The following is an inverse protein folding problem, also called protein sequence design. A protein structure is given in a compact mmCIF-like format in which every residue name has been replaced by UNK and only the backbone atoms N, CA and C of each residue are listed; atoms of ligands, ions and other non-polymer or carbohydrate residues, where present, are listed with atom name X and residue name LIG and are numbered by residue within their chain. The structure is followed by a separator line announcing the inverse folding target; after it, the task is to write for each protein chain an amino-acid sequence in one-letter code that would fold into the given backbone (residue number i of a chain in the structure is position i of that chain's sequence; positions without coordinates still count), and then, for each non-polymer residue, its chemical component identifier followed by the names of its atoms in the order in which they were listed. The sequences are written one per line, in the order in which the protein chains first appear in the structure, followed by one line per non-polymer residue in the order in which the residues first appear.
data_IF_982576174965
#
_entry.id   IF_982576174965
#
_cell.length_a   1.000
_cell.length_b   1.000
_cell.length_c   1.000
_cell.angle_alpha   90.00
_cell.angle_beta   90.00
_cell.angle_gamma   90.00
#
_symmetry.space_group_name_H-M   'P 1'
#
loop_
_entity.id
_entity.type
_entity.pdbx_description
1 polymer ?
#
# COMPACT_ATOMS: atom_id res chain seq x y z
N UNK A 1 7.55 -7.41 -29.02
CA UNK A 1 5.92 -7.34 -29.13
C UNK A 1 5.51 -9.05 -29.41
N UNK A 2 6.18 -9.56 -30.65
CA UNK A 2 5.23 -11.00 -31.39
C UNK A 2 5.72 -11.64 -30.39
N UNK A 3 6.83 -11.85 -29.56
CA UNK A 3 7.10 -12.93 -29.01
C UNK A 3 6.02 -13.35 -27.62
N UNK A 4 5.75 -11.62 -27.06
CA UNK A 4 5.02 -11.78 -26.08
C UNK A 4 3.62 -11.34 -26.42
N UNK A 5 3.04 -11.24 -27.18
CA UNK A 5 1.70 -11.59 -27.65
C UNK A 5 0.77 -12.56 -27.18
N UNK A 6 0.80 -13.66 -27.44
CA UNK A 6 0.48 -14.95 -27.16
C UNK A 6 0.81 -14.88 -25.50
N UNK A 7 1.15 -14.60 -24.74
CA UNK A 7 0.93 -14.35 -23.57
C UNK A 7 0.05 -13.64 -22.95
N UNK A 8 0.24 -12.23 -23.34
CA UNK A 8 -0.53 -11.41 -23.38
C UNK A 8 -2.26 -11.54 -23.39
N UNK A 9 -2.38 -11.97 -24.65
CA UNK A 9 -3.69 -12.51 -24.85
C UNK A 9 -4.36 -13.52 -24.07
N UNK A 10 -3.70 -14.85 -24.20
CA UNK A 10 -3.66 -15.46 -22.69
C UNK A 10 -4.17 -15.13 -21.56
N UNK A 11 -3.06 -14.30 -20.87
CA UNK A 11 -3.34 -13.53 -19.65
C UNK A 11 -4.85 -13.15 -19.30
N UNK A 12 -4.77 -12.22 -20.38
CA UNK A 12 -5.67 -11.49 -20.83
C UNK A 12 -7.20 -12.40 -20.63
N UNK A 13 -7.36 -13.32 -21.34
CA UNK A 13 -8.45 -13.95 -21.41
C UNK A 13 -8.77 -14.35 -20.45
N UNK A 14 -7.92 -14.44 -19.73
CA UNK A 14 -7.94 -15.06 -17.88
C UNK A 14 -8.66 -14.56 -17.15
N UNK A 15 -8.01 -12.77 -16.96
CA UNK A 15 -8.50 -11.80 -16.08
C UNK A 15 -9.84 -11.14 -16.82
N UNK A 16 -9.84 -11.31 -17.62
CA UNK A 16 -11.05 -10.64 -18.73
C UNK A 16 -12.15 -11.46 -19.00
N UNK A 17 -12.00 -13.05 -18.45
CA UNK A 17 -13.05 -14.09 -18.67
C UNK A 17 -14.17 -13.67 -18.02
N UNK A 18 -14.46 -13.02 -16.79
CA UNK A 18 -15.74 -12.93 -16.17
C UNK A 18 -16.50 -11.65 -16.53
N UNK A 19 -15.64 -11.06 -17.83
CA UNK A 19 -17.13 -9.74 -18.44
C UNK A 19 -17.81 -10.46 -19.40
N UNK A 20 -19.34 -9.71 -19.20
CA UNK A 20 -20.31 -10.66 -19.85
C UNK A 20 -19.78 -10.54 -21.56
N UNK A 21 -19.94 -9.13 -22.03
CA UNK A 21 -19.90 -9.27 -23.75
C UNK A 21 -18.70 -9.79 -24.24
N UNK A 22 -18.68 -10.25 -25.06
CA UNK A 22 -17.44 -10.49 -26.14
C UNK A 22 -16.88 -9.48 -26.60
N UNK A 23 -17.17 -8.52 -26.58
CA UNK A 23 -16.56 -6.68 -27.00
C UNK A 23 -16.28 -6.20 -25.84
N UNK A 24 -16.37 -6.35 -24.46
CA UNK A 24 -15.74 -5.92 -23.55
C UNK A 24 -14.66 -6.24 -22.96
N UNK A 25 -14.29 -7.98 -23.46
CA UNK A 25 -13.05 -8.68 -23.82
C UNK A 25 -12.28 -8.35 -24.51
N UNK A 26 -12.46 -8.27 -25.94
CA UNK A 26 -11.56 -7.76 -27.02
C UNK A 26 -11.11 -6.14 -26.59
N UNK A 27 -11.95 -5.83 -26.27
CA UNK A 27 -11.79 -3.96 -25.46
C UNK A 27 -10.99 -3.96 -24.60
N UNK A 28 -11.21 -5.04 -23.71
CA UNK A 28 -10.35 -5.24 -22.66
C UNK A 28 -8.39 -5.41 -22.72
N UNK A 29 -8.32 -6.51 -24.03
CA UNK A 29 -7.26 -6.89 -23.98
C UNK A 29 -6.50 -6.10 -25.07
N UNK A 30 -7.64 -5.18 -25.58
CA UNK A 30 -6.49 -4.13 -26.98
C UNK A 30 -6.40 -3.16 -26.03
N UNK A 31 -7.03 -2.28 -24.58
CA UNK A 31 -6.46 -1.79 -23.75
C UNK A 31 -5.10 -2.49 -22.89
N UNK A 32 -5.15 -3.58 -22.62
CA UNK A 32 -3.33 -4.25 -22.02
C UNK A 32 -2.76 -4.07 -23.01
N UNK A 33 -2.80 -4.12 -24.26
CA UNK A 33 -2.08 -3.84 -25.62
C UNK A 33 -1.33 -2.79 -25.11
N UNK A 34 -2.45 -1.34 -25.52
CA UNK A 34 -2.17 -0.18 -25.48
C UNK A 34 -0.96 -0.03 -23.93
N UNK A 35 -1.45 -0.31 -22.89
CA UNK A 35 -0.36 -0.40 -21.31
C UNK A 35 0.72 -0.73 -21.99
N UNK A 36 0.91 -1.79 -22.48
CA UNK A 36 2.28 -2.44 -22.86
C UNK A 36 3.06 -2.12 -23.53
N UNK A 37 2.53 -1.68 -24.84
CA UNK A 37 3.32 -1.22 -26.09
C UNK A 37 4.41 0.04 -25.52
N UNK A 38 5.26 0.45 -26.44
CA UNK A 38 6.15 1.13 -25.94
C UNK A 38 5.86 2.58 -26.24
N UNK A 39 6.36 3.79 -25.19
CA UNK A 39 5.75 4.74 -25.63
C UNK A 39 5.87 6.29 -24.26
N UNK A 40 6.42 7.56 -23.91
CA UNK A 40 5.89 8.29 -23.22
C UNK A 40 4.76 8.24 -22.89
N UNK A 41 3.86 8.31 -23.18
CA UNK A 41 2.36 8.61 -22.57
C UNK A 41 1.56 7.72 -22.68
N UNK A 42 0.94 7.03 -21.46
CA UNK A 42 -0.25 5.98 -21.60
C UNK A 42 -1.44 6.81 -21.85
N UNK A 43 -2.13 7.61 -22.08
CA UNK A 43 -3.51 8.11 -22.20
C UNK A 43 -3.88 7.47 -23.40
N UNK A 44 -5.69 7.54 -23.27
CA UNK A 44 -6.61 7.09 -24.02
C UNK A 44 -5.87 7.19 -25.69
N UNK A 45 -5.61 8.30 -25.88
CA UNK A 45 -5.64 8.88 -27.20
C UNK A 45 -4.00 8.67 -27.44
N UNK A 46 -2.90 8.35 -27.16
CA UNK A 46 -1.52 7.89 -27.71
C UNK A 46 -1.87 6.37 -27.66
N UNK A 47 -2.22 5.92 -26.86
CA UNK A 47 -2.22 4.51 -26.67
C UNK A 47 -3.39 3.57 -28.13
N UNK A 48 -4.37 4.58 -28.56
CA UNK A 48 -5.03 4.40 -29.70
C UNK A 48 -4.65 4.80 -31.14
N UNK A 49 -3.89 5.58 -31.13
CA UNK A 49 -3.07 6.23 -32.50
C UNK A 49 -1.44 5.07 -32.08
N UNK A 50 -0.94 4.46 -31.40
CA UNK A 50 -0.27 3.13 -31.78
C UNK A 50 -0.83 2.16 -31.83
N UNK A 51 -1.97 2.02 -31.38
CA UNK A 51 -2.93 0.35 -31.87
C UNK A 51 -3.61 0.63 -33.53
N UNK A 52 -3.35 2.16 -33.87
CA UNK A 52 -4.26 1.81 -35.20
C UNK A 52 -5.55 1.52 -34.66
N UNK A 53 -6.54 2.48 -33.49
CA UNK A 53 -7.84 2.17 -33.34
C UNK A 53 -8.34 3.70 -33.26
N UNK A 54 -9.79 3.51 -32.91
CA UNK A 54 -10.17 4.70 -32.68
C UNK A 54 -10.23 4.86 -30.68
N UNK A 55 -9.75 5.88 -30.80
CA UNK A 55 -9.88 6.48 -28.92
C UNK A 55 -11.06 6.17 -28.39
N UNK A 56 -11.89 6.99 -28.97
CA UNK A 56 -13.29 6.58 -28.39
C UNK A 56 -13.63 5.54 -28.16
N UNK A 57 -13.01 4.18 -28.89
CA UNK A 57 -13.71 2.64 -28.10
C UNK A 57 -12.58 2.37 -26.59
N UNK A 58 -11.49 3.29 -26.65
CA UNK A 58 -11.10 2.76 -25.12
C UNK A 58 -11.55 3.77 -24.32
N UNK A 59 -11.71 4.69 -24.97
CA UNK A 59 -12.40 5.96 -24.00
C UNK A 59 -13.93 5.08 -23.37
N UNK A 60 -14.83 4.99 -23.89
CA UNK A 60 -16.07 4.08 -23.76
C UNK A 60 -15.68 2.79 -23.02
N UNK A 61 -14.96 2.23 -23.28
CA UNK A 61 -14.36 0.56 -22.55
C UNK A 61 -14.46 1.18 -21.28
N UNK A 62 -13.25 2.04 -20.99
CA UNK A 62 -12.96 2.36 -19.46
C UNK A 62 -14.30 3.27 -18.89
N UNK A 63 -14.74 4.07 -19.32
CA UNK A 63 -15.46 5.44 -18.38
C UNK A 63 -17.15 5.07 -18.49
N UNK A 64 -17.10 4.18 -19.77
CA UNK A 64 -19.34 3.92 -19.74
C UNK A 64 -19.76 2.78 -19.87
N UNK A 65 -18.49 1.90 -20.16
CA UNK A 65 -19.09 0.49 -20.39
C UNK A 65 -19.47 -0.37 -18.75
N UNK A 66 -20.19 -1.86 -18.73
CA UNK A 66 -20.57 -2.12 -17.35
C UNK A 66 -20.15 -2.89 -16.80
N UNK A 67 -19.07 -3.01 -16.78
CA UNK A 67 -17.79 -4.43 -16.55
C UNK A 67 -17.67 -3.95 -14.85
N UNK A 68 -17.57 -4.78 -13.83
CA UNK A 68 -17.10 -4.64 -12.79
C UNK A 68 -15.71 -4.88 -12.48
N UNK A 69 -14.56 -4.23 -11.82
CA UNK A 69 -13.26 -3.84 -11.81
C UNK A 69 -13.38 -5.13 -10.73
N UNK A 70 -13.77 -5.14 -9.44
CA UNK A 70 -13.67 -5.87 -8.25
C UNK A 70 -13.25 -7.75 -8.60
N UNK A 71 -14.02 -7.91 -9.90
CA UNK A 71 -13.76 -9.02 -10.77
C UNK A 71 -12.91 -9.55 -11.43
N UNK A 72 -12.49 -8.47 -11.99
CA UNK A 72 -10.82 -8.51 -12.38
C UNK A 72 -9.78 -8.62 -11.51
N UNK A 73 -10.30 -7.82 -10.21
CA UNK A 73 -8.95 -7.80 -9.26
C UNK A 73 -9.27 -8.75 -8.37
N UNK A 74 -10.37 -9.87 -8.41
CA UNK A 74 -10.51 -11.26 -7.69
C UNK A 74 -9.70 -11.89 -8.75
N UNK A 75 -10.00 -12.40 -9.62
CA UNK A 75 -9.33 -13.12 -10.17
C UNK A 75 -7.37 -13.00 -10.86
N UNK A 76 -7.17 -11.57 -10.35
CA UNK A 76 -6.03 -11.01 -10.20
C UNK A 76 -5.53 -11.57 -9.52
N UNK A 77 -6.29 -11.77 -7.60
CA UNK A 77 -5.86 -11.57 -6.78
C UNK A 77 -5.50 -13.51 -6.51
N UNK A 78 -6.28 -14.39 -7.23
CA UNK A 78 -6.06 -16.16 -7.23
C UNK A 78 -5.31 -16.20 -8.13
N UNK A 79 -4.82 -15.56 -9.07
CA UNK A 79 -3.63 -15.53 -10.07
C UNK A 79 -2.41 -15.58 -9.16
N UNK A 80 -2.35 -14.66 -8.33
CA UNK A 80 -1.19 -13.87 -7.54
C UNK A 80 -0.78 -15.02 -6.41
N UNK A 81 -1.66 -15.47 -5.64
CA UNK A 81 -1.90 -16.53 -4.90
C UNK A 81 -1.00 -17.66 -5.44
N UNK A 82 -1.69 -18.30 -6.80
CA UNK A 82 -1.07 -19.65 -7.61
C UNK A 82 0.05 -19.53 -8.42
N UNK A 83 0.78 -18.08 -8.40
CA UNK A 83 1.87 -18.30 -9.50
C UNK A 83 3.14 -17.12 -9.15
N UNK A 84 2.58 -16.53 -7.94
CA UNK A 84 3.91 -16.05 -6.76
C UNK A 84 3.60 -16.32 -5.60
N UNK A 85 2.64 -17.23 -4.95
CA UNK A 85 3.14 -17.46 -3.51
C UNK A 85 3.30 -16.31 -2.73
N UNK A 86 2.84 -14.97 -2.29
CA UNK A 86 3.33 -14.21 -1.35
C UNK A 86 3.51 -13.86 -0.55
N UNK A 87 4.75 -13.58 0.02
CA UNK A 87 4.93 -13.69 1.37
C UNK A 87 4.71 -12.29 2.64
N UNK A 88 4.21 -12.11 2.20
CA UNK A 88 3.67 -10.69 2.24
C UNK A 88 2.22 -9.66 1.63
N UNK A 89 1.55 -9.02 2.33
CA UNK A 89 0.56 -7.68 1.64
C UNK A 89 1.25 -6.59 2.07
N UNK A 90 1.63 -5.71 1.11
CA UNK A 90 2.26 -4.58 1.02
C UNK A 90 1.09 -3.24 0.71
N UNK A 91 1.00 -2.43 2.23
CA UNK A 91 -0.03 -1.37 2.03
C UNK A 91 1.04 -0.28 1.98
N UNK A 92 0.31 0.77 0.78
CA UNK A 92 0.72 2.30 0.57
C UNK A 92 -0.26 3.04 -0.07
N UNK A 93 0.44 4.18 -0.55
CA UNK A 93 -0.63 5.21 -1.14
C UNK A 93 0.26 5.63 -2.24
N UNK A 94 -0.31 6.12 -3.22
CA UNK A 94 0.22 6.90 -4.47
C UNK A 94 -0.69 8.43 -4.24
N UNK A 95 0.20 9.53 -5.05
CA UNK A 95 -0.15 10.71 -5.74
C UNK A 95 -0.56 10.73 -6.66
N UNK A 96 -1.06 10.83 -7.61
CA UNK A 96 -1.90 11.31 -9.17
C UNK A 96 -2.33 13.01 -9.32
N UNK A 97 -0.81 13.33 -9.49
CA UNK A 97 -1.35 15.24 -10.21
C UNK A 97 -2.23 14.92 -10.91
N UNK A 98 -2.78 16.36 -10.51
CA UNK A 98 -4.03 16.94 -11.47
C UNK A 98 -3.77 18.39 -11.75
N UNK A 99 -4.33 19.23 -12.70
CA UNK A 99 -4.45 20.12 -13.15
C UNK A 99 -5.29 21.05 -12.64
N UNK A 100 -6.76 20.08 -12.93
CA UNK A 100 -8.03 21.08 -12.43
C UNK A 100 -9.05 19.86 -11.56
N UNK A 101 -10.01 20.66 -10.48
CA UNK A 101 -10.77 20.40 -9.85
C UNK A 101 -12.09 19.17 -9.62
N UNK A 102 -12.11 18.76 -11.01
CA UNK A 102 -13.11 17.63 -11.49
C UNK A 102 -12.84 16.80 -11.66
N UNK A 103 -11.75 15.89 -11.36
CA UNK A 103 -11.44 14.78 -10.85
C UNK A 103 -11.53 14.05 -9.63
N UNK A 104 -12.60 12.46 -9.91
CA UNK A 104 -12.79 12.29 -8.02
C UNK A 104 -11.44 12.11 -7.28
N UNK A 105 -12.28 13.03 -6.25
CA UNK A 105 -11.62 12.97 -4.96
C UNK A 105 -9.96 13.70 -5.13
N UNK A 106 -10.28 14.91 -6.02
CA UNK A 106 -8.73 15.64 -6.57
C UNK A 106 -9.23 17.12 -4.94
N UNK A 107 -7.89 17.00 -4.55
CA UNK A 107 -8.03 18.37 -3.22
C UNK A 107 -6.33 18.70 -3.54
N UNK A 108 -5.83 19.82 -2.69
CA UNK A 108 -4.68 20.22 -2.72
C UNK A 108 -4.30 18.92 -1.02
N UNK A 109 -3.45 18.33 -1.56
CA UNK A 109 -2.88 17.71 -0.74
C UNK A 109 -1.01 16.85 -0.54
N UNK A 110 -0.51 16.51 0.44
CA UNK A 110 0.56 16.50 0.22
C UNK A 110 0.89 15.08 -0.78
N UNK A 111 1.45 14.94 -1.82
CA UNK A 111 1.93 13.79 -2.80
C UNK A 111 3.42 13.48 -2.29
N UNK A 112 3.61 12.11 -1.94
CA UNK A 112 4.70 11.93 -2.53
C UNK A 112 5.80 11.97 -3.68
N UNK A 113 5.08 11.80 -4.95
CA UNK A 113 4.96 12.01 -6.26
C UNK A 113 5.11 13.39 -6.15
N UNK A 114 5.10 14.52 -6.03
CA UNK A 114 5.06 16.06 -5.88
C UNK A 114 6.23 16.43 -5.09
N UNK A 115 6.28 15.42 -3.98
CA UNK A 115 7.42 16.14 -2.99
C UNK A 115 6.83 17.44 -2.04
N UNK A 116 5.69 17.92 -2.60
CA UNK A 116 4.70 18.44 -1.90
C UNK A 116 3.33 18.60 -1.81
N UNK A 117 2.90 19.74 -0.96
CA UNK A 117 1.55 19.44 -1.44
C UNK A 117 0.97 20.00 -2.55
N UNK A 118 0.10 19.78 -2.97
CA UNK A 118 -0.62 19.66 -4.69
C UNK A 118 -1.53 19.53 -5.10
N UNK A 119 -2.51 19.95 -6.10
CA UNK A 119 -3.73 19.20 -6.63
C UNK A 119 -3.30 18.34 -7.00
N UNK A 120 -3.93 16.66 -6.01
CA UNK A 120 -3.82 15.47 -6.88
C UNK A 120 -5.09 14.59 -6.47
N UNK A 121 -4.80 13.73 -6.65
CA UNK A 121 -6.13 12.33 -6.08
C UNK A 121 -4.85 12.12 -5.17
N UNK A 122 -4.93 11.00 -4.37
CA UNK A 122 -4.93 10.04 -3.38
C UNK A 122 -5.34 8.37 -3.70
N UNK A 123 -4.67 6.95 -4.07
CA UNK A 123 -4.72 6.01 -3.77
C UNK A 123 -4.48 5.08 -3.37
N UNK A 124 -4.85 4.86 -2.46
CA UNK A 124 -4.78 3.54 -1.59
C UNK A 124 -4.66 2.22 -2.56
N UNK A 125 -3.09 1.49 -1.79
CA UNK A 125 -3.32 0.32 -2.71
C UNK A 125 -2.64 -0.73 -1.61
N UNK A 126 -3.01 -1.87 -1.86
CA UNK A 126 -2.45 -3.74 -1.73
C UNK A 126 -1.78 -4.45 -2.87
N UNK A 127 0.05 -4.60 -2.22
CA UNK A 127 0.74 -5.30 -3.45
C UNK A 127 0.90 -6.67 -2.47
N UNK A 128 0.85 -7.70 -3.39
CA UNK A 128 1.23 -9.35 -2.81
C UNK A 128 2.54 -8.88 -3.74
N UNK A 129 3.87 -9.22 -2.49
CA UNK A 129 5.21 -9.24 -2.85
C UNK A 129 5.64 -10.67 -1.98
N UNK A 130 6.85 -10.61 -3.19
CA UNK A 130 8.12 -11.71 -3.13
C UNK A 130 9.11 -11.10 -2.80
N UNK A 131 10.63 -11.95 -2.44
CA UNK A 131 11.43 -11.58 -2.42
C UNK A 131 11.81 -10.68 -4.04
N UNK A 132 11.21 -11.74 -5.25
CA UNK A 132 11.48 -11.39 -6.62
C UNK A 132 10.76 -11.04 -7.21
N UNK A 133 9.17 -10.43 -7.00
CA UNK A 133 8.08 -10.62 -7.83
C UNK A 133 6.87 -9.75 -6.70
N UNK A 134 6.41 -9.34 -7.55
CA UNK A 134 5.20 -8.10 -6.52
C UNK A 134 4.12 -8.00 -7.97
N UNK A 135 2.47 -7.88 -7.51
CA UNK A 135 1.16 -7.57 -8.06
C UNK A 135 0.43 -6.67 -7.19
N UNK A 136 0.65 -5.51 -7.71
CA UNK A 136 -0.96 -4.51 -7.02
C UNK A 136 -1.94 -5.45 -7.30
N UNK A 137 -2.66 -5.65 -6.30
CA UNK A 137 -3.91 -6.17 -6.07
C UNK A 137 -5.25 -5.52 -6.26
N UNK A 138 -5.07 -4.70 -5.39
CA UNK A 138 -6.48 -3.95 -5.32
C UNK A 138 -6.12 -2.19 -5.29
N UNK A 139 -7.48 -1.50 -4.81
CA UNK A 139 -6.91 0.28 -5.15
C UNK A 139 -7.95 0.36 -4.51
N UNK A 140 -8.22 1.43 -3.27
CA UNK A 140 -9.37 2.62 -3.35
C UNK A 140 -8.58 4.20 -3.27
N UNK A 141 -9.80 4.76 -4.11
CA UNK A 141 -9.50 5.93 -4.48
C UNK A 141 -9.98 7.45 -2.96
N UNK A 142 -9.66 7.67 -2.21
CA UNK A 142 -9.40 8.16 -1.13
C UNK A 142 -10.24 9.52 -1.66
N UNK A 143 -11.06 9.42 -0.71
CA UNK A 143 -11.89 10.95 -0.81
C UNK A 143 -11.72 11.71 0.36
N UNK A 144 -11.29 12.93 0.33
CA UNK A 144 -10.91 13.93 1.39
C UNK A 144 -12.60 14.15 1.93
N UNK A 145 -12.10 15.00 3.26
CA UNK A 145 -13.03 15.63 3.68
C UNK A 145 -14.44 16.40 2.95
N UNK A 146 -13.32 17.01 2.14
CA UNK A 146 -14.43 18.24 1.07
C UNK A 146 -14.75 18.03 0.02
N UNK A 147 -14.99 16.68 -0.40
CA UNK A 147 -15.80 15.75 -1.59
C UNK A 147 -17.26 14.79 -0.59
N UNK A 148 -17.46 14.78 0.87
CA UNK A 148 -18.27 14.97 1.26
C UNK A 148 -19.48 15.67 2.05
N UNK A 149 -20.18 15.34 1.52
CA UNK A 149 -21.74 16.68 2.12
C UNK A 149 -21.92 16.02 3.26
N UNK A 150 -21.70 15.01 3.53
CA UNK A 150 -21.81 15.06 5.15
C UNK A 150 -21.04 14.92 5.90
N UNK A 151 -19.75 15.17 5.62
CA UNK A 151 -18.77 15.69 6.76
C UNK A 151 -18.51 17.41 6.55
N UNK A 152 -19.40 18.35 5.92
CA UNK A 152 -19.43 19.79 5.52
C UNK A 152 -20.27 20.17 6.76
N UNK A 153 -20.25 21.59 7.32
CA UNK A 153 -21.08 22.42 7.95
C UNK A 153 -21.80 23.12 6.78
N UNK A 154 -20.70 23.96 6.31
CA UNK A 154 -20.94 24.64 5.16
C UNK A 154 -22.36 24.75 4.16
N UNK A 155 -23.08 25.23 4.27
CA UNK A 155 -24.30 25.02 2.94
C UNK A 155 -23.54 25.20 2.11
N UNK A 156 -22.77 25.95 1.56
CA UNK A 156 -22.14 26.62 0.02
C UNK A 156 -21.44 24.96 -0.21
N UNK A 157 -20.34 24.46 0.54
CA UNK A 157 -19.36 23.61 0.41
C UNK A 157 -19.87 22.75 0.22
N UNK A 158 -21.19 22.17 0.97
CA UNK A 158 -22.26 20.87 0.83
C UNK A 158 -22.61 21.17 -0.77
N UNK A 159 -23.45 22.03 -1.21
CA UNK A 159 -23.79 21.79 -2.89
C UNK A 159 -22.83 22.02 -3.97
N UNK A 160 -21.45 22.57 -3.19
CA UNK A 160 -20.64 21.88 -4.14
C UNK A 160 -19.89 21.18 -4.12
N UNK A 161 -19.41 19.98 -2.86
CA UNK A 161 -19.48 18.79 -2.75
C UNK A 161 -20.45 17.79 -3.72
N UNK A 162 -21.66 18.51 -3.44
CA UNK A 162 -22.89 17.31 -4.33
C UNK A 162 -22.47 17.24 -5.46
N UNK A 163 -22.55 18.55 -5.95
CA UNK A 163 -21.95 19.43 -7.19
C UNK A 163 -20.91 18.40 -8.16
N UNK A 164 -19.63 18.48 -7.38
CA UNK A 164 -18.60 17.49 -7.78
C UNK A 164 -18.55 15.89 -7.67
N UNK A 165 -19.23 15.55 -7.38
CA UNK A 165 -19.79 14.03 -6.63
C UNK A 165 -20.27 13.58 -7.68
N UNK A 166 -21.42 14.66 -8.18
CA UNK A 166 -22.54 14.14 -9.22
C UNK A 166 -21.49 14.04 -10.78
N UNK A 167 -20.75 15.01 -10.98
CA UNK A 167 -20.39 15.29 -12.06
C UNK A 167 -19.28 13.94 -11.97
N UNK A 168 -18.73 13.50 -11.19
CA UNK A 168 -17.97 12.65 -10.74
C UNK A 168 -18.20 11.06 -10.95
N UNK A 169 -19.58 10.84 -10.90
CA UNK A 169 -20.29 9.74 -10.81
C UNK A 169 -19.49 9.04 -9.59
N UNK A 170 -19.68 9.63 -8.65
CA UNK A 170 -19.23 8.77 -7.19
C UNK A 170 -20.63 8.27 -6.15
N UNK A 171 -20.83 6.73 -6.26
CA UNK A 171 -21.82 6.31 -5.75
C UNK A 171 -21.45 6.93 -4.30
N UNK A 172 -23.39 7.05 -3.86
CA UNK A 172 -23.74 7.35 -2.41
C UNK A 172 -23.27 7.07 -1.11
N UNK A 173 -22.51 5.65 -1.81
CA UNK A 173 -22.28 5.04 -0.26
C UNK A 173 -20.40 5.33 -0.58
N UNK A 174 -20.01 5.84 -1.16
CA UNK A 174 -18.21 6.25 -1.25
C UNK A 174 -18.22 7.43 -0.55
N UNK A 175 -18.19 7.67 0.81
CA UNK A 175 -18.28 8.64 1.42
C UNK A 175 -16.13 9.26 1.91
N UNK A 176 -16.07 9.90 2.37
CA UNK A 176 -15.20 10.22 3.38
C UNK A 176 -14.71 9.07 4.34
N UNK A 177 -13.12 8.62 4.01
CA UNK A 177 -12.96 7.81 5.19
C UNK A 177 -11.54 7.77 5.31
N UNK A 178 -10.59 7.77 6.41
CA UNK A 178 -9.41 7.31 6.83
C UNK A 178 -8.42 6.35 5.81
N UNK A 179 -7.32 6.59 5.29
CA UNK A 179 -6.36 5.55 4.74
C UNK A 179 -6.30 4.49 5.24
N UNK A 180 -6.41 4.32 6.09
CA UNK A 180 -6.13 2.92 6.86
C UNK A 180 -7.61 2.56 7.49
N UNK A 181 -7.93 2.94 7.18
CA UNK A 181 -9.53 2.12 7.44
C UNK A 181 -9.83 1.39 5.55
N UNK A 182 -9.81 2.39 5.01
CA UNK A 182 -9.83 1.70 3.08
C UNK A 182 -8.59 0.09 3.59
N UNK A 183 -7.60 0.86 4.07
CA UNK A 183 -6.57 -0.72 3.94
C UNK A 183 -7.50 -1.85 4.22
N UNK A 184 -7.84 -1.79 5.39
CA UNK A 184 -8.47 -2.65 6.10
C UNK A 184 -9.24 -3.59 5.62
N UNK A 185 -10.51 -2.20 4.97
CA UNK A 185 -11.95 -3.04 4.04
C UNK A 185 -10.88 -3.53 2.98
N UNK A 186 -9.67 -3.21 2.20
CA UNK A 186 -9.20 -3.69 0.64
C UNK A 186 -8.20 -5.26 1.32
N UNK A 187 -7.91 -5.29 2.67
CA UNK A 187 -7.46 -6.72 3.34
C UNK A 187 -8.32 -7.93 3.34
N UNK A 188 -9.75 -7.29 3.60
CA UNK A 188 -11.09 -8.28 4.23
C UNK A 188 -11.50 -8.39 2.47
N UNK A 189 -11.30 -7.70 1.72
CA UNK A 189 -11.42 -7.94 -0.21
C UNK A 189 -10.86 -9.62 -0.46
N UNK A 190 -9.61 -8.68 -0.03
CA UNK A 190 -8.96 -9.64 -0.71
C UNK A 190 -8.55 -11.35 0.18
N UNK A 191 -8.91 -11.05 1.02
CA UNK A 191 -8.83 -12.57 1.87
C UNK A 191 -10.25 -13.23 1.62
N UNK A 192 -11.19 -12.35 1.25
CA UNK A 192 -12.68 -13.05 0.71
C UNK A 192 -12.60 -13.06 -0.76
N UNK A 193 -11.00 -13.35 -1.48
CA UNK A 193 -11.28 -13.41 -3.21
C UNK A 193 -9.95 -14.50 -2.81
N UNK A 194 -9.55 -14.80 -1.93
CA UNK A 194 -8.99 -16.01 -1.73
C UNK A 194 -7.16 -16.08 -1.62
N UNK A 195 -7.09 -14.80 -1.16
CA UNK A 195 -5.90 -14.46 -0.23
C UNK A 195 -5.37 -14.72 0.90
N UNK A 196 -4.59 -15.96 1.16
CA UNK A 196 -3.82 -16.79 2.71
C UNK A 196 -3.40 -15.50 3.51
N UNK A 197 -3.83 -16.17 4.84
CA UNK A 197 -3.41 -14.80 5.84
C UNK A 197 -1.66 -14.76 5.75
N UNK A 198 -1.74 -13.47 4.95
CA UNK A 198 -0.03 -13.39 4.98
C UNK A 198 0.38 -11.78 5.75
N UNK A 199 1.23 -12.04 6.22
CA UNK A 199 1.68 -10.34 7.04
C UNK A 199 1.58 -9.40 6.02
N UNK A 200 0.91 -8.51 6.73
CA UNK A 200 0.47 -6.93 6.36
C UNK A 200 2.14 -5.90 6.74
N UNK A 201 2.35 -5.43 5.77
CA UNK A 201 3.83 -4.72 5.73
C UNK A 201 2.95 -3.20 5.20
N UNK A 202 3.21 -2.39 6.37
CA UNK A 202 3.57 -0.94 5.86
C UNK A 202 4.30 0.27 6.33
N UNK A 203 4.09 1.38 5.67
CA UNK A 203 5.09 2.26 6.45
C UNK A 203 4.55 3.00 7.80
N UNK A 204 5.29 4.40 8.43
CA UNK A 204 4.63 4.85 9.78
C UNK A 204 3.29 5.67 9.47
N UNK A 205 3.01 5.87 8.06
CA UNK A 205 1.89 6.35 7.96
C UNK A 205 0.63 5.63 8.36
N UNK A 206 0.68 4.46 8.58
CA UNK A 206 0.03 3.43 8.83
C UNK A 206 0.16 2.71 9.84
N UNK A 207 1.62 2.78 10.22
CA UNK A 207 1.56 1.96 11.22
C UNK A 207 1.97 2.89 12.53
N UNK A 208 1.93 4.34 12.52
CA UNK A 208 1.85 4.94 13.68
C UNK A 208 -0.09 5.04 13.97
N UNK A 209 -0.59 4.53 13.32
CA UNK A 209 -2.53 5.08 13.37
C UNK A 209 -2.49 3.87 14.69
N UNK A 210 -2.59 3.72 16.03
CA UNK A 210 -3.00 2.61 16.67
C UNK A 210 -4.28 1.98 16.50
N UNK A 211 -5.14 2.33 15.68
CA UNK A 211 -6.48 1.74 15.33
C UNK A 211 -6.05 0.53 14.11
N UNK A 212 -5.49 1.35 13.10
CA UNK A 212 -5.32 0.28 12.34
C UNK A 212 -4.39 -0.93 12.86
N UNK A 213 -3.15 -0.65 13.56
CA UNK A 213 -2.50 -1.77 14.20
C UNK A 213 -3.75 -2.76 14.98
N UNK A 214 -4.72 -2.73 15.77
CA UNK A 214 -5.89 -2.60 16.33
C UNK A 214 -6.93 -3.46 15.50
N UNK A 215 -6.92 -2.86 14.43
CA UNK A 215 -7.90 -3.31 13.07
C UNK A 215 -7.35 -4.80 12.72
N UNK A 216 -5.91 -4.86 12.39
CA UNK A 216 -5.18 -6.06 11.82
C UNK A 216 -5.11 -7.26 12.73
N UNK A 217 -5.07 -6.99 13.97
CA UNK A 217 -4.77 -7.94 15.29
C UNK A 217 -6.15 -8.69 15.59
N UNK A 218 -7.72 -7.27 15.66
CA UNK A 218 -8.64 -8.20 15.53
C UNK A 218 -9.11 -8.99 14.27
N UNK A 219 -8.63 -9.06 13.22
CA UNK A 219 -8.79 -9.93 11.92
C UNK A 219 -8.11 -11.04 12.43
N UNK A 220 -7.03 -11.16 13.06
CA UNK A 220 -5.87 -11.74 13.31
C UNK A 220 -4.49 -12.27 12.39
N UNK A 221 -4.98 -10.35 11.82
CA UNK A 221 -3.63 -10.88 10.22
C UNK A 221 -2.57 -10.26 10.84
N UNK A 222 -1.27 -11.33 10.96
CA UNK A 222 0.04 -10.61 11.27
C UNK A 222 0.51 -9.38 10.42
N UNK A 223 1.35 -8.53 11.28
CA UNK A 223 2.16 -7.17 10.68
C UNK A 223 3.12 -7.18 10.89
N UNK A 224 4.38 -6.19 10.04
CA UNK A 224 5.53 -5.73 10.69
C UNK A 224 5.24 -4.44 9.96
N UNK A 225 4.60 -3.03 10.55
CA UNK A 225 4.81 -1.98 10.05
C UNK A 225 5.87 -1.04 10.76
N UNK A 226 6.22 0.08 9.85
CA UNK A 226 7.52 0.84 10.43
C UNK A 226 6.31 1.90 10.99
N UNK A 227 6.96 2.44 12.15
CA UNK A 227 6.64 3.33 13.06
C UNK A 227 7.66 4.31 13.36
N UNK A 228 6.97 5.94 13.23
CA UNK A 228 7.72 6.68 14.16
C UNK A 228 9.03 6.66 15.66
N UNK A 229 9.86 6.65 16.00
CA UNK A 229 10.56 6.77 16.96
C UNK A 229 9.56 7.13 18.47
N UNK A 230 9.04 8.54 17.81
CA UNK A 230 8.11 8.63 19.35
C UNK A 230 6.93 7.94 19.46
N UNK A 231 6.59 7.32 18.83
CA UNK A 231 5.73 5.89 19.44
C UNK A 231 6.22 5.59 21.05
N UNK A 232 5.35 5.40 21.65
CA UNK A 232 5.71 5.22 22.94
C UNK A 232 5.27 3.61 23.14
N UNK A 233 6.40 2.75 24.12
CA UNK A 233 5.95 1.26 24.96
C UNK A 233 6.88 1.14 25.97
N UNK A 234 6.48 -0.08 26.57
CA UNK A 234 7.38 -0.28 28.01
C UNK A 234 7.89 -1.70 27.20
N UNK A 235 8.72 -2.19 28.21
CA UNK A 235 9.83 -3.22 27.94
C UNK A 235 8.59 -4.74 28.36
N UNK A 236 8.73 -5.61 27.64
CA UNK A 236 8.28 -6.71 28.04
C UNK A 236 7.92 -7.95 29.34
N UNK A 237 9.43 -7.11 30.27
CA UNK A 237 9.86 -7.61 31.44
C UNK A 237 8.84 -6.73 32.39
N UNK A 238 8.28 -5.61 32.36
CA UNK A 238 8.10 -4.81 32.70
C UNK A 238 6.97 -5.15 33.68
N UNK A 239 6.59 -5.47 34.72
CA UNK A 239 4.87 -5.55 35.73
C UNK A 239 4.03 -4.66 34.97
N UNK A 240 2.88 -5.10 34.11
CA UNK A 240 1.98 -4.10 34.27
C UNK A 240 2.01 -3.35 35.28
N UNK A 241 1.57 -1.67 35.10
CA UNK A 241 1.52 -0.82 36.44
C UNK A 241 -0.02 -0.86 35.91
N UNK A 242 -0.56 -1.52 37.57
CA UNK A 242 -1.69 -1.46 38.35
C UNK A 242 -2.09 -0.05 38.56
N UNK A 243 -2.90 0.33 37.97
CA UNK A 243 -4.13 1.71 38.25
C UNK A 243 -4.18 1.23 39.38
N UNK A 244 -4.11 2.53 39.95
CA UNK A 244 -4.24 2.42 41.62
C UNK A 244 -6.28 2.71 41.87
N UNK A 245 -6.93 2.10 41.69
CA UNK A 245 -7.66 1.99 42.21
C UNK A 245 -7.96 2.48 43.87
N UNK A 246 -8.72 3.29 43.92
CA UNK A 246 -8.57 4.54 45.12
C UNK A 246 -7.27 5.69 45.02
N UNK A 247 -8.11 6.74 45.25
CA UNK A 247 -7.67 8.32 45.65
C UNK A 247 -6.34 8.30 46.41
N UNK A 248 -5.58 7.75 46.99
CA UNK A 248 -4.66 8.23 47.53
C UNK A 248 -3.16 8.46 46.15
N UNK A 249 -2.50 9.63 46.57
CA UNK A 249 -0.90 9.68 45.65
C UNK A 249 -0.33 8.71 46.12
N UNK A 250 0.17 7.51 44.96
CA UNK A 250 1.75 6.91 45.05
C UNK A 250 2.88 7.55 45.35
N UNK A 251 3.57 7.13 46.20
CA UNK A 251 4.79 7.97 46.23
C UNK A 251 5.85 7.95 45.15
N UNK A 252 6.51 9.45 45.20
CA UNK A 252 6.98 9.75 44.39
C UNK A 252 8.28 8.34 43.09
N UNK A 253 8.31 7.44 44.21
CA UNK A 253 9.80 6.89 43.70
C UNK A 253 8.67 5.51 43.49
N UNK A 254 7.97 5.67 43.07
CA UNK A 254 7.14 3.90 42.88
C UNK A 254 6.79 3.05 41.41
N UNK A 255 7.20 4.20 40.36
CA UNK A 255 7.16 3.96 39.04
C UNK A 255 8.29 4.05 38.23
N UNK A 256 9.22 3.15 37.97
CA UNK A 256 10.60 2.88 37.35
C UNK A 256 9.86 2.86 35.29
N UNK A 257 8.66 2.44 35.14
CA UNK A 257 7.91 1.68 34.00
C UNK A 257 6.94 2.63 33.29
N UNK A 258 7.05 4.23 33.44
CA UNK A 258 6.39 4.81 32.21
C UNK A 258 6.51 4.53 30.91
N UNK A 259 6.16 4.39 29.99
CA UNK A 259 5.88 4.50 28.71
C UNK A 259 7.10 5.66 28.21
N UNK A 260 8.39 4.58 27.64
CA UNK A 260 8.77 5.51 26.55
C UNK A 260 8.69 5.43 25.14
N UNK A 261 9.90 6.64 24.44
CA UNK A 261 9.58 6.62 23.01
C UNK A 261 10.73 5.23 22.66
N UNK A 262 10.25 5.20 21.52
CA UNK A 262 11.16 3.73 20.90
C UNK A 262 12.55 3.83 20.94
N UNK A 263 13.23 4.97 20.65
CA UNK A 263 14.61 5.30 20.62
C UNK A 263 15.10 5.22 22.03
N UNK A 264 14.56 6.06 22.97
CA UNK A 264 14.85 5.56 24.59
C UNK A 264 14.94 4.85 24.60
N UNK A 265 13.74 3.80 24.56
CA UNK A 265 13.89 2.20 25.27
C UNK A 265 15.38 1.15 24.10
N UNK A 266 15.43 1.65 22.66
CA UNK A 266 16.23 0.94 21.61
C UNK A 266 17.78 1.46 22.55
N UNK A 267 18.01 2.38 22.71
CA UNK A 267 19.38 3.07 23.16
C UNK A 267 19.79 2.41 24.59
N UNK A 268 18.67 2.54 25.38
CA UNK A 268 18.77 2.03 27.30
C UNK A 268 19.19 0.23 27.30
N UNK A 269 18.72 -0.05 25.39
CA UNK A 269 19.16 -1.38 26.15
C UNK A 269 20.28 -2.01 25.80
N UNK A 270 20.42 -3.20 26.54
CA UNK A 270 21.99 -3.71 27.17
C UNK A 270 22.95 -4.35 25.92
N UNK A 271 22.03 -3.98 24.65
CA UNK A 271 22.92 -4.52 23.81
C UNK A 271 22.98 -3.54 22.65
N UNK A 272 24.27 -2.78 22.95
CA UNK A 272 24.37 -1.28 22.19
C UNK A 272 24.94 -1.73 20.77
N UNK A 273 25.28 -2.49 20.68
CA UNK A 273 25.61 -3.15 19.03
C UNK A 273 24.70 -4.17 17.72
N UNK A 274 23.78 -4.02 18.21
CA UNK A 274 22.47 -4.90 17.64
C UNK A 274 23.14 -6.24 17.34
N UNK A 275 22.74 -6.65 15.79
CA UNK A 275 22.85 -7.69 14.82
C UNK A 275 23.01 -7.30 13.76
N UNK A 276 24.12 -7.73 13.17
CA UNK A 276 24.32 -7.19 11.63
C UNK A 276 23.80 -8.79 10.87
N UNK A 277 22.50 -8.05 10.22
CA UNK A 277 21.73 -8.93 9.35
C UNK A 277 22.26 -8.40 7.76
N UNK A 278 22.42 -9.38 7.15
CA UNK A 278 22.25 -9.37 5.41
C UNK A 278 20.66 -8.93 5.23
N UNK A 279 20.17 -7.95 4.47
CA UNK A 279 19.29 -7.98 3.51
C UNK A 279 19.90 -7.19 2.55
N UNK A 280 18.19 -7.89 1.47
CA UNK A 280 17.93 -6.88 -0.27
C UNK A 280 17.84 -5.65 -0.06
N UNK A 281 18.07 -5.11 -0.64
CA UNK A 281 17.99 -3.51 -0.95
C UNK A 281 17.00 -3.48 -2.03
N UNK A 282 15.72 -3.00 -1.91
CA UNK A 282 15.02 -2.48 -3.42
C UNK A 282 16.09 -1.34 -3.63
N UNK A 283 16.07 -1.88 -5.22
CA UNK A 283 16.80 -0.24 -5.70
C UNK A 283 16.59 1.12 -5.02
N UNK A 284 16.84 1.32 -4.14
CA UNK A 284 16.81 2.87 -3.68
C UNK A 284 18.30 3.57 -4.00
N UNK A 285 17.71 4.26 -4.91
CA UNK A 285 19.06 5.45 -4.83
C UNK A 285 19.42 6.20 -3.77
N UNK A 286 20.08 5.89 -3.36
CA UNK A 286 20.86 6.26 -2.26
C UNK A 286 22.58 6.52 -2.46
N UNK A 287 23.26 7.53 -2.21
CA UNK A 287 24.85 7.87 -2.90
C UNK A 287 25.86 6.93 -1.94
N UNK A 288 25.17 5.82 -1.78
CA UNK A 288 26.47 4.59 -1.42
C UNK A 288 27.01 3.77 -2.04
N UNK A 289 27.38 3.10 -2.97
CA UNK A 289 28.31 2.13 -3.31
C UNK A 289 27.35 0.76 -3.27
N UNK A 290 27.04 0.93 -4.69
CA UNK A 290 26.38 -0.53 -5.34
C UNK A 290 27.51 -1.29 -5.49
N UNK A 291 27.85 -1.85 -4.36
CA UNK A 291 28.41 -3.78 -5.12
C UNK A 291 27.89 -4.51 -5.25
N UNK A 292 27.90 -5.39 -6.62
CA UNK A 292 27.30 -6.02 -7.47
C UNK A 292 25.94 -6.86 -7.01
N UNK A 293 25.59 -7.29 -5.97
CA UNK A 293 24.94 -8.05 -5.51
C UNK A 293 23.18 -7.40 -5.36
N UNK A 294 23.14 -6.08 -4.35
CA UNK A 294 22.24 -5.16 -4.07
C UNK A 294 21.88 -6.05 -2.53
N UNK A 295 23.16 -6.48 -2.15
CA UNK A 295 23.04 -7.31 -1.01
C UNK A 295 23.22 -5.88 0.50
N UNK A 296 22.37 -5.57 1.14
CA UNK A 296 22.97 -4.44 2.08
C UNK A 296 23.05 -5.15 3.14
N UNK A 297 24.35 -4.68 4.45
CA UNK A 297 24.18 -5.27 6.10
C UNK A 297 24.18 -4.01 6.61
N UNK A 298 23.14 -4.16 7.74
CA UNK A 298 22.73 -3.09 9.14
C UNK A 298 23.02 -3.73 9.80
N UNK A 299 22.36 -3.16 11.20
CA UNK A 299 22.71 -3.71 12.22
C UNK A 299 21.24 -3.37 12.73
N UNK A 300 20.49 -4.57 13.51
CA UNK A 300 19.21 -4.97 13.99
C UNK A 300 19.49 -4.67 14.94
N UNK A 301 18.17 -4.46 15.95
CA UNK A 301 17.69 -4.80 17.05
C UNK A 301 16.47 -5.21 17.06
N UNK A 302 16.26 -6.31 17.65
CA UNK A 302 14.80 -6.78 17.96
C UNK A 302 14.81 -6.94 19.62
N UNK A 303 13.19 -6.16 20.51
CA UNK A 303 12.97 -6.29 21.29
C UNK A 303 11.79 -6.69 21.78
N UNK A 304 11.40 -7.62 22.99
CA UNK A 304 9.77 -7.67 23.05
C UNK A 304 9.07 -6.23 23.88
N UNK A 305 8.44 -5.85 23.43
CA UNK A 305 7.40 -4.54 24.25
C UNK A 305 6.51 -5.08 24.02
N UNK A 306 5.72 -3.80 24.99
CA UNK A 306 4.42 -3.67 25.45
C UNK A 306 3.83 -2.12 24.56
N UNK A 307 3.44 -2.09 24.33
CA UNK A 307 2.68 -1.02 23.48
C UNK A 307 1.95 0.19 24.29
N UNK A 308 2.05 0.96 24.36
CA UNK A 308 0.75 1.69 25.15
C UNK A 308 -0.42 2.18 24.78
N UNK A 309 -1.39 1.37 25.04
CA UNK A 309 -2.54 1.26 24.55
C UNK A 309 -3.63 1.69 25.70
N UNK A 310 -4.32 2.89 25.42
CA UNK A 310 -5.15 2.97 26.88
C UNK A 310 -6.38 2.07 27.57
N UNK A 311 -6.62 1.74 26.67
CA UNK A 311 -8.09 0.50 27.22
C UNK A 311 -8.02 -0.69 27.12
N UNK A 312 -6.81 -1.62 26.99
CA UNK A 312 -6.58 -2.85 26.93
C UNK A 312 -4.85 -3.30 26.99
N UNK A 313 -4.19 -3.69 28.08
CA UNK A 313 -2.63 -4.01 27.66
C UNK A 313 -2.67 -4.80 26.43
N UNK A 314 -1.93 -3.93 25.06
CA UNK A 314 -1.84 -4.52 23.93
C UNK A 314 -0.99 -5.88 24.39
N UNK A 315 -1.26 -7.00 23.41
CA UNK A 315 0.08 -8.45 23.68
C UNK A 315 1.35 -7.74 23.25
N UNK A 316 2.21 -8.46 23.78
CA UNK A 316 3.73 -7.94 23.55
C UNK A 316 3.73 -8.52 21.92
N UNK A 317 4.42 -7.03 21.70
CA UNK A 317 5.28 -7.34 20.43
C UNK A 317 6.71 -7.05 20.19
N UNK A 318 6.85 -7.34 19.09
CA UNK A 318 8.37 -7.27 18.97
C UNK A 318 8.57 -5.33 18.05
N UNK A 319 9.51 -4.82 18.30
CA UNK A 319 10.10 -4.05 18.55
C UNK A 319 11.33 -3.80 17.56
N UNK A 320 11.63 -3.55 16.33
CA UNK A 320 12.60 -3.92 15.38
C UNK A 320 13.43 -2.28 15.15
N UNK A 321 14.32 -2.10 15.47
CA UNK A 321 15.22 -1.25 14.84
C UNK A 321 16.33 -1.24 14.01
N UNK A 322 16.77 -0.21 13.36
CA UNK A 322 17.67 -0.52 12.29
C UNK A 322 18.79 0.97 12.35
N UNK A 323 20.04 0.86 12.55
CA UNK A 323 21.02 1.45 12.29
C UNK A 323 21.71 1.67 10.95
N UNK A 324 21.71 2.45 9.79
CA UNK A 324 22.33 2.72 8.94
C UNK A 324 23.75 2.05 9.35
N UNK A 325 24.33 1.88 7.98
CA UNK A 325 26.29 1.38 8.12
C UNK A 325 26.71 2.96 8.57
N UNK A 326 27.70 2.86 9.43
CA UNK A 326 27.82 3.92 10.01
C UNK A 326 27.31 5.07 10.54
N UNK A 327 26.13 4.88 11.13
CA UNK A 327 25.07 5.94 12.22
C UNK A 327 24.93 5.12 13.37
N UNK A 328 25.54 6.22 14.74
CA UNK A 328 25.42 6.29 15.60
C UNK A 328 24.04 5.63 16.18
N UNK A 329 23.02 6.26 15.81
CA UNK A 329 21.66 5.77 15.99
C UNK A 329 21.05 5.33 15.44
N UNK A 330 19.95 4.51 15.44
CA UNK A 330 18.66 3.94 14.81
C UNK A 330 17.88 4.88 14.56
N UNK A 331 17.51 4.43 12.82
CA UNK A 331 16.72 5.62 12.10
C UNK A 331 15.62 4.95 11.53
N UNK A 332 15.56 3.37 11.49
CA UNK A 332 14.09 2.78 10.89
C UNK A 332 13.99 2.28 12.15
N UNK A 333 12.34 2.50 13.04
CA UNK A 333 11.52 1.20 13.55
C UNK A 333 10.60 0.71 13.01
N UNK A 334 10.13 -0.56 13.49
CA UNK A 334 9.05 -1.64 13.17
C UNK A 334 8.20 -1.81 14.41
N UNK A 335 6.84 -2.26 14.67
CA UNK A 335 6.41 -3.12 15.15
C UNK A 335 6.06 -4.53 14.66
N UNK A 336 5.38 -5.25 15.03
CA UNK A 336 5.47 -6.54 14.52
C UNK A 336 5.19 -7.68 15.56
N UNK A 337 3.98 -8.31 15.18
CA UNK A 337 2.86 -9.47 16.04
C UNK A 337 3.17 -10.42 14.86
N UNK A 338 4.72 -10.87 14.59
CA UNK A 338 4.89 -12.08 14.78
C UNK A 338 5.05 -12.69 16.01
N UNK A 339 5.16 -14.59 15.89
CA UNK A 339 5.32 -15.16 16.91
C UNK A 339 7.11 -15.04 17.74
N UNK A 340 6.82 -15.28 19.20
CA UNK A 340 7.55 -14.95 19.75
C UNK A 340 9.37 -15.52 19.64
N UNK A 341 9.08 -16.71 18.70
CA UNK A 341 10.08 -17.59 18.73
C UNK A 341 10.60 -17.16 17.11
N UNK A 342 9.97 -16.20 16.57
CA UNK A 342 10.47 -15.22 15.12
C UNK A 342 11.79 -14.97 15.34
N UNK A 343 12.59 -15.71 13.68
CA UNK A 343 14.61 -14.99 14.05
C UNK A 343 14.20 -13.61 13.76
N UNK A 344 15.34 -13.02 14.26
CA UNK A 344 15.74 -11.63 13.71
C UNK A 344 15.79 -11.53 12.02
N UNK A 345 16.27 -12.52 11.77
CA UNK A 345 16.15 -12.36 10.41
C UNK A 345 14.80 -12.14 9.19
N UNK A 346 13.58 -12.94 9.80
CA UNK A 346 12.27 -12.86 9.58
C UNK A 346 11.83 -11.46 9.86
N UNK A 347 11.90 -11.15 11.00
CA UNK A 347 11.86 -9.62 11.20
C UNK A 347 12.50 -8.68 10.01
N UNK A 348 13.86 -8.67 9.57
CA UNK A 348 14.71 -8.03 9.14
C UNK A 348 13.79 -8.09 7.17
N UNK A 349 13.74 -9.59 6.57
CA UNK A 349 12.81 -9.35 5.94
C UNK A 349 11.86 -8.77 5.75
N UNK A 350 10.64 -9.38 6.21
CA UNK A 350 9.38 -8.42 6.33
C UNK A 350 9.27 -7.29 6.88
N UNK A 351 9.95 -6.55 7.32
CA UNK A 351 10.34 -5.12 7.47
C UNK A 351 11.24 -4.43 6.54
N UNK A 352 12.24 -5.19 5.21
CA UNK A 352 12.49 -4.37 4.12
C UNK A 352 11.90 -4.68 3.27
N UNK A 353 10.41 -6.14 2.60
CA UNK A 353 10.17 -6.19 1.91
C UNK A 353 9.37 -5.51 1.39
N UNK A 354 8.88 -4.37 2.03
CA UNK A 354 7.95 -2.83 1.56
C UNK A 354 8.92 -2.53 0.33
N UNK A 355 10.24 -2.05 0.38
CA UNK A 355 10.82 -1.71 -0.35
C UNK A 355 10.24 -2.26 -1.68
N UNK A 356 9.83 -3.43 -2.08
CA UNK A 356 9.41 -3.50 -2.95
C UNK A 356 8.54 -2.80 -4.37
N UNK A 357 7.32 -2.36 -3.54
CA UNK A 357 6.45 -1.27 -3.40
C UNK A 357 6.84 0.22 -4.27
N UNK A 358 7.70 0.50 -3.98
CA UNK A 358 8.70 1.67 -4.39
C UNK A 358 8.89 1.07 -6.18
N UNK A 359 9.65 0.10 -6.35
CA UNK A 359 10.06 -0.33 -7.50
C UNK A 359 8.47 -0.50 -8.40
N UNK A 360 7.19 -1.06 -7.50
CA UNK A 360 6.19 -1.04 -8.29
C UNK A 360 5.78 0.15 -8.79
N UNK A 361 5.83 1.14 -8.31
CA UNK A 361 4.87 2.67 -8.36
C UNK A 361 5.56 3.10 -9.62
N UNK A 362 7.38 3.09 -9.61
CA UNK A 362 7.83 3.42 -10.57
C UNK A 362 7.39 2.80 -11.83
N UNK A 363 7.33 1.34 -11.59
CA UNK A 363 6.92 0.48 -12.85
C UNK A 363 5.47 1.09 -13.62
N UNK A 364 4.33 0.94 -12.46
CA UNK A 364 2.98 1.04 -12.67
C UNK A 364 2.98 2.63 -13.46
N UNK A 365 3.25 3.61 -12.66
CA UNK A 365 3.70 5.03 -13.35
C UNK A 365 4.41 5.26 -14.60
N UNK A 366 5.58 5.01 -14.82
CA UNK A 366 6.63 5.54 -15.74
C UNK A 366 6.71 5.12 -16.97
N UNK A 367 6.54 2.97 -16.84
CA UNK A 367 6.24 2.49 -17.86
C UNK A 367 4.55 2.23 -18.37
N UNK A 368 4.06 2.02 -17.30
CA UNK A 368 2.23 0.96 -17.61
C UNK A 368 1.25 2.81 -17.34
N UNK A 369 1.69 3.82 -17.04
CA UNK A 369 0.91 4.76 -17.02
C UNK A 369 -0.40 4.97 -16.20
N UNK A 370 -0.10 4.52 -14.56
CA UNK A 370 -1.09 4.93 -13.65
C UNK A 370 -1.75 5.90 -13.35
N UNK A 371 -0.65 7.00 -13.90
CA UNK A 371 -1.32 7.95 -13.40
C UNK A 371 -1.71 9.26 -14.96
N UNK A 372 -1.42 8.73 -15.86
CA UNK A 372 -1.66 8.83 -17.26
C UNK A 372 -3.43 8.92 -17.55
N UNK A 373 -3.89 8.60 -16.70
CA UNK A 373 -5.87 8.34 -16.70
C UNK A 373 -6.13 9.93 -16.76
N UNK A 374 -6.81 10.18 -17.80
CA UNK A 374 -7.48 11.50 -18.15
C UNK A 374 -8.90 11.81 -17.93
N UNK A 375 -9.41 10.43 -17.60
CA UNK A 375 -10.75 10.80 -17.37
C UNK A 375 -11.13 10.84 -15.93
N UNK A 376 -12.81 11.46 -15.61
CA UNK A 376 -13.15 12.15 -14.89
C UNK A 376 -14.37 11.56 -14.31
N UNK A 377 -14.82 10.02 -13.99
CA UNK A 377 -15.59 9.35 -13.52
C UNK A 377 -14.53 8.51 -12.38
N UNK A 378 -15.43 7.98 -11.87
CA UNK A 378 -15.11 6.91 -10.29
C UNK A 378 -14.62 5.73 -10.65
N UNK A 379 -16.01 5.36 -11.15
CA UNK A 379 -15.59 4.45 -11.63
C UNK A 379 -14.61 3.71 -13.10
N UNK A 380 -14.03 5.18 -14.05
CA UNK A 380 -13.41 5.00 -14.90
C UNK A 380 -11.96 5.13 -14.42
N UNK A 381 -11.79 5.45 -13.41
CA UNK A 381 -10.59 5.73 -12.31
C UNK A 381 -10.24 4.60 -11.97
N UNK A 382 -11.11 3.63 -11.01
CA UNK A 382 -11.00 2.21 -10.77
C UNK A 382 -10.59 1.11 -11.37
N UNK A 383 -11.10 1.44 -12.94
CA UNK A 383 -11.21 0.16 -13.90
C UNK A 383 -10.02 0.60 -14.72
N UNK A 384 -9.21 1.96 -14.91
CA UNK A 384 -7.98 2.47 -15.73
C UNK A 384 -6.55 1.95 -14.64
N UNK A 385 -6.76 1.78 -13.28
CA UNK A 385 -5.71 1.32 -12.44
C UNK A 385 -6.02 0.02 -11.71
N UNK A 386 -7.33 -0.82 -12.15
CA UNK A 386 -7.20 -2.00 -12.27
C UNK A 386 -6.20 -2.75 -13.86
N UNK A 387 -6.52 -2.41 -14.72
CA UNK A 387 -6.26 -2.54 -16.08
C UNK A 387 -4.47 -2.42 -15.88
N UNK A 388 -4.19 -1.13 -15.36
CA UNK A 388 -2.45 -1.23 -14.90
C UNK A 388 -2.00 -2.30 -14.62
N UNK A 389 -2.91 -2.65 -13.31
CA UNK A 389 -2.43 -3.54 -12.55
C UNK A 389 -2.21 -5.31 -12.88
N UNK A 390 -2.93 -5.47 -13.91
CA UNK A 390 -2.94 -6.37 -14.68
C UNK A 390 -1.96 -6.36 -16.08
N UNK A 391 -1.54 -5.31 -16.36
CA UNK A 391 -0.78 -5.02 -17.19
C UNK A 391 0.75 -5.19 -16.58
N UNK A 392 0.62 -4.88 -15.01
CA UNK A 392 1.78 -5.22 -14.39
C UNK A 392 2.18 -6.76 -14.10
N UNK A 393 1.31 -7.25 -13.62
CA UNK A 393 1.32 -8.91 -13.49
C UNK A 393 1.61 -9.66 -14.96
N UNK A 394 1.21 -9.18 -16.07
CA UNK A 394 2.16 -9.83 -17.23
C UNK A 394 3.09 -9.42 -17.31
N UNK A 395 3.79 -8.24 -16.83
CA UNK A 395 5.11 -8.16 -17.13
C UNK A 395 6.01 -9.31 -16.06
N UNK A 396 5.38 -9.26 -14.38
CA UNK A 396 5.75 -9.89 -13.51
C UNK A 396 5.95 -11.66 -14.38
N UNK A 397 4.90 -11.75 -15.09
CA UNK A 397 5.16 -13.41 -15.81
C UNK A 397 6.07 -13.48 -16.77
N UNK A 398 5.79 -12.27 -17.04
CA UNK A 398 7.30 -12.46 -18.92
C UNK A 398 8.37 -12.43 -17.96
N UNK A 399 8.88 -11.75 -16.99
CA UNK A 399 10.34 -11.67 -16.78
C UNK A 399 10.26 -13.03 -15.28
N UNK A 400 9.37 -13.78 -15.52
CA UNK A 400 9.61 -15.36 -14.57
C UNK A 400 9.46 -16.40 -15.97
N UNK A 401 9.37 -16.28 -16.62
CA UNK A 401 9.29 -16.47 -17.73
C UNK A 401 10.77 -16.60 -18.83
N UNK A 402 11.80 -16.32 -18.11
CA UNK A 402 12.90 -16.07 -18.88
C UNK A 402 13.88 -16.15 -17.37
#
# INVERSE_FOLDING_TARGET
MERARPIVEAFAEDMLGGLRRRDQRAKGELYLRGLLLDGRRKSMRPMADRLAVDHQCLQQFITSSTWDHRDVRRRLTRWAVGALDPVALVVDDSGFPKDGPTSPGVARMYSCKLGRVGNCQIGVSAHAVTDEMSAALNWRLFLPPSWDDTALGDPGQIAVARARRAQAAIPDDQRHQEKWRLALDMIDELRGWGMPARPVVADATYGDVTAFRRGLTERGVPYVVAVTPTATAQAADTAPAAYPDSGRPAPATAHPDLPRDLRTLVMASSWPDGRFVPWRAGTQLGPVEVTGTGLRRSRFLALRIRTSTPEQGPPECWLLAEWPPGTPEPSDYWLSTLPADAELRELVHLARIRSRIVHDYRELRDALGLDHFEGRSWTGWHRHVTLVSVAQAIRTRLRASQ
#
